data_IF_985504008547
#
_entry.id   IF_985504008547
#
_cell.length_a   1.000
_cell.length_b   1.000
_cell.length_c   1.000
_cell.angle_alpha   90.00
_cell.angle_beta   90.00
_cell.angle_gamma   90.00
#
_symmetry.space_group_name_H-M   'P 1'
#
loop_
_entity.id
_entity.type
_entity.pdbx_description
1 polymer ?
2 polymer ?
3 non-polymer ?
4 non-polymer ?
5 non-polymer ?
6 water ?
#
# COMPACT_ATOMS: atom_id res chain seq x y z
N UNK A 1 16.11 19.30 13.01
CA UNK A 1 15.51 18.11 12.42
C UNK A 1 14.16 17.82 13.07
N UNK A 2 13.15 18.59 12.69
CA UNK A 2 11.80 18.37 13.20
C UNK A 2 11.37 16.94 12.95
N UNK A 3 10.61 16.39 13.91
CA UNK A 3 10.21 14.99 13.82
C UNK A 3 9.00 14.79 12.94
N UNK A 4 8.25 15.84 12.62
CA UNK A 4 7.05 15.74 11.81
C UNK A 4 7.31 15.97 10.33
N UNK A 5 8.58 16.03 9.92
CA UNK A 5 8.92 16.31 8.52
C UNK A 5 9.95 15.32 8.01
N UNK A 6 9.93 15.06 6.71
CA UNK A 6 10.89 14.17 6.09
C UNK A 6 12.32 14.67 6.33
N UNK A 7 13.19 13.77 6.78
CA UNK A 7 14.55 14.13 7.16
C UNK A 7 15.53 14.11 6.00
N UNK A 8 16.62 14.85 6.15
CA UNK A 8 17.77 14.71 5.27
C UNK A 8 18.74 13.72 5.90
N UNK A 9 19.98 13.68 5.41
CA UNK A 9 20.93 12.68 5.92
C UNK A 9 21.39 13.01 7.32
N UNK A 10 21.83 14.26 7.54
CA UNK A 10 22.47 14.61 8.81
C UNK A 10 21.58 14.33 10.01
N UNK A 11 20.26 14.29 9.82
CA UNK A 11 19.37 13.99 10.93
C UNK A 11 19.62 12.58 11.48
N UNK A 12 20.08 11.67 10.63
CA UNK A 12 20.30 10.28 11.04
C UNK A 12 21.68 10.08 11.64
N UNK A 13 22.72 10.57 10.95
CA UNK A 13 24.08 10.32 11.40
C UNK A 13 24.42 11.13 12.66
N UNK A 14 23.77 12.27 12.86
CA UNK A 14 24.02 13.10 14.03
C UNK A 14 22.73 13.78 14.50
N UNK B 1 -13.79 13.72 -16.06
CA UNK B 1 -14.25 13.79 -14.67
C UNK B 1 -14.78 12.44 -14.19
N UNK B 2 -14.75 11.44 -15.07
CA UNK B 2 -15.16 10.08 -14.72
C UNK B 2 -14.13 9.12 -15.30
N UNK B 3 -13.64 8.20 -14.47
CA UNK B 3 -12.76 7.14 -14.93
C UNK B 3 -13.62 6.08 -15.63
N UNK B 4 -13.27 5.78 -16.87
CA UNK B 4 -14.08 4.87 -17.68
C UNK B 4 -13.87 3.43 -17.26
N UNK B 5 -14.89 2.60 -17.51
CA UNK B 5 -14.92 1.25 -16.95
C UNK B 5 -13.66 0.47 -17.31
N UNK B 6 -13.31 0.42 -18.60
CA UNK B 6 -12.14 -0.36 -18.99
C UNK B 6 -10.87 0.14 -18.31
N UNK B 7 -10.77 1.45 -18.06
CA UNK B 7 -9.62 1.98 -17.35
C UNK B 7 -9.60 1.47 -15.91
N UNK B 8 -10.75 1.54 -15.22
CA UNK B 8 -10.82 1.04 -13.86
C UNK B 8 -10.52 -0.45 -13.82
N UNK B 9 -11.11 -1.20 -14.75
CA UNK B 9 -10.97 -2.66 -14.74
C UNK B 9 -9.51 -3.07 -14.90
N UNK B 10 -8.84 -2.51 -15.91
CA UNK B 10 -7.45 -2.87 -16.17
C UNK B 10 -6.55 -2.51 -15.00
N UNK B 11 -6.69 -1.29 -14.48
CA UNK B 11 -5.79 -0.81 -13.44
C UNK B 11 -5.99 -1.53 -12.12
N UNK B 12 -7.16 -2.11 -11.87
CA UNK B 12 -7.45 -2.78 -10.62
C UNK B 12 -7.24 -4.29 -10.68
N UNK B 13 -7.03 -4.85 -11.87
CA UNK B 13 -6.93 -6.29 -12.00
C UNK B 13 -5.61 -6.80 -11.45
N UNK B 14 -5.69 -7.96 -10.79
CA UNK B 14 -4.54 -8.66 -10.21
C UNK B 14 -3.22 -8.38 -10.93
N UNK B 15 -2.24 -7.82 -10.21
CA UNK B 15 -0.91 -7.57 -10.75
C UNK B 15 0.03 -7.13 -9.64
N UNK B 16 1.35 -7.08 -9.89
CA UNK B 16 2.28 -6.58 -8.86
C UNK B 16 2.20 -5.06 -8.76
N UNK B 17 2.10 -4.56 -7.52
CA UNK B 17 1.97 -3.13 -7.26
C UNK B 17 2.85 -2.76 -6.08
N UNK B 18 3.45 -1.57 -6.15
CA UNK B 18 4.26 -1.05 -5.06
C UNK B 18 3.45 -0.99 -3.78
N UNK B 19 3.73 -1.89 -2.84
CA UNK B 19 3.07 -1.95 -1.55
C UNK B 19 4.05 -1.53 -0.46
N UNK B 20 3.53 -0.85 0.57
CA UNK B 20 4.33 -0.40 1.69
C UNK B 20 4.13 -1.35 2.86
N UNK B 21 5.19 -2.04 3.26
CA UNK B 21 5.11 -3.17 4.18
C UNK B 21 5.93 -2.87 5.42
N UNK B 22 5.36 -3.14 6.59
CA UNK B 22 6.08 -2.95 7.85
C UNK B 22 7.15 -4.03 8.00
N UNK B 23 8.35 -3.60 8.43
CA UNK B 23 9.47 -4.53 8.53
C UNK B 23 9.16 -5.64 9.53
N UNK B 24 8.46 -5.31 10.62
CA UNK B 24 8.15 -6.31 11.63
C UNK B 24 7.38 -7.49 11.03
N UNK B 25 6.46 -7.22 10.11
CA UNK B 25 5.73 -8.29 9.45
C UNK B 25 6.68 -9.23 8.72
N UNK B 26 7.77 -8.70 8.17
CA UNK B 26 8.69 -9.48 7.36
C UNK B 26 9.78 -10.14 8.19
N UNK B 27 10.13 -9.56 9.34
CA UNK B 27 11.16 -10.10 10.23
C UNK B 27 10.54 -10.28 11.62
N UNK B 28 9.72 -11.32 11.79
CA UNK B 28 9.06 -11.51 13.09
C UNK B 28 9.99 -11.90 14.22
N UNK B 29 11.14 -12.51 13.92
CA UNK B 29 12.11 -12.85 14.96
C UNK B 29 12.91 -11.64 15.44
N UNK B 30 12.64 -10.45 14.89
CA UNK B 30 13.36 -9.24 15.26
C UNK B 30 12.41 -8.15 15.74
N UNK B 31 11.26 -8.55 16.30
CA UNK B 31 10.29 -7.59 16.82
C UNK B 31 10.83 -6.84 18.04
N UNK B 32 12.00 -7.23 18.55
CA UNK B 32 12.62 -6.48 19.63
C UNK B 32 13.20 -5.16 19.15
N UNK B 33 13.54 -5.08 17.86
CA UNK B 33 14.28 -3.94 17.33
C UNK B 33 13.37 -2.76 17.04
N UNK B 34 14.00 -1.60 16.87
CA UNK B 34 13.37 -0.44 16.25
C UNK B 34 14.10 -0.21 14.94
N UNK B 35 13.34 -0.16 13.85
CA UNK B 35 13.90 0.02 12.52
C UNK B 35 13.61 1.42 12.00
N UNK B 36 14.52 1.93 11.17
CA UNK B 36 14.31 3.20 10.49
C UNK B 36 14.80 3.09 9.05
N UNK B 37 13.91 3.26 8.05
CA UNK B 37 12.47 3.45 8.20
C UNK B 37 11.80 2.20 8.77
N UNK B 38 10.63 2.35 9.38
CA UNK B 38 9.91 1.21 9.94
C UNK B 38 9.13 0.44 8.89
N UNK B 39 9.09 0.93 7.66
CA UNK B 39 8.36 0.27 6.58
C UNK B 39 9.17 0.43 5.29
N UNK B 40 8.95 -0.49 4.36
CA UNK B 40 9.72 -0.50 3.11
C UNK B 40 8.77 -0.65 1.93
N UNK B 41 9.11 -0.08 0.75
CA UNK B 41 8.27 -0.32 -0.43
C UNK B 41 8.66 -1.60 -1.15
N UNK B 42 7.67 -2.45 -1.43
CA UNK B 42 7.93 -3.73 -2.07
C UNK B 42 6.87 -3.99 -3.13
N UNK B 43 7.28 -4.68 -4.19
CA UNK B 43 6.35 -5.13 -5.22
C UNK B 43 5.63 -6.38 -4.72
N UNK B 44 4.31 -6.30 -4.61
CA UNK B 44 3.50 -7.40 -4.11
C UNK B 44 2.20 -7.47 -4.89
N UNK B 45 1.68 -8.69 -5.02
CA UNK B 45 0.44 -8.89 -5.76
C UNK B 45 -0.70 -8.16 -5.07
N UNK B 46 -1.47 -7.42 -5.87
CA UNK B 46 -2.62 -6.69 -5.37
C UNK B 46 -3.68 -6.60 -6.43
N UNK B 47 -4.86 -6.17 -6.02
CA UNK B 47 -6.00 -6.06 -6.90
C UNK B 47 -6.96 -7.22 -6.73
N UNK B 48 -7.90 -7.29 -7.66
CA UNK B 48 -9.00 -8.24 -7.59
C UNK B 48 -9.02 -9.10 -8.83
N UNK B 49 -9.70 -10.25 -8.71
CA UNK B 49 -9.90 -11.16 -9.81
C UNK B 49 -11.32 -11.13 -10.36
N UNK B 50 -12.22 -10.39 -9.72
CA UNK B 50 -13.58 -10.22 -10.21
C UNK B 50 -14.30 -11.58 -10.30
N UNK B 51 -14.07 -12.40 -9.28
CA UNK B 51 -14.74 -13.69 -9.13
C UNK B 51 -14.40 -14.25 -7.76
N UNK B 52 -15.42 -14.42 -6.91
CA UNK B 52 -15.16 -14.87 -5.54
C UNK B 52 -14.45 -16.22 -5.51
N UNK B 53 -14.55 -17.01 -6.56
CA UNK B 53 -13.85 -18.28 -6.63
C UNK B 53 -12.37 -18.19 -6.91
N UNK B 54 -11.84 -16.99 -7.14
CA UNK B 54 -10.45 -16.81 -7.50
C UNK B 54 -9.79 -15.82 -6.54
N UNK B 55 -8.47 -15.97 -6.37
CA UNK B 55 -7.67 -15.05 -5.59
C UNK B 55 -6.39 -14.71 -6.35
N UNK B 56 -5.79 -13.59 -5.98
CA UNK B 56 -4.61 -13.05 -6.65
C UNK B 56 -3.38 -13.48 -5.87
N UNK B 57 -2.59 -14.39 -6.45
CA UNK B 57 -1.44 -14.98 -5.76
C UNK B 57 -0.17 -14.79 -6.59
N UNK B 58 1.00 -14.75 -5.96
CA UNK B 58 2.24 -14.66 -6.73
C UNK B 58 2.59 -15.97 -7.39
N UNK B 59 3.09 -15.89 -8.62
CA UNK B 59 3.59 -17.04 -9.36
C UNK B 59 5.09 -16.94 -9.67
N UNK B 60 5.73 -15.83 -9.30
CA UNK B 60 7.15 -15.65 -9.49
C UNK B 60 7.64 -14.62 -8.48
N UNK B 61 8.77 -14.91 -7.84
CA UNK B 61 9.26 -14.08 -6.75
C UNK B 61 10.78 -13.91 -6.87
N UNK B 62 11.29 -12.90 -6.17
CA UNK B 62 12.72 -12.61 -6.14
C UNK B 62 13.03 -11.83 -4.87
N UNK B 63 14.32 -11.59 -4.65
CA UNK B 63 14.78 -10.88 -3.46
C UNK B 63 15.28 -9.49 -3.82
N UNK B 64 15.17 -8.58 -2.85
CA UNK B 64 15.77 -7.26 -2.93
C UNK B 64 16.35 -6.93 -1.56
N UNK B 65 17.54 -6.33 -1.55
CA UNK B 65 18.25 -5.99 -0.32
C UNK B 65 18.32 -4.49 -0.15
N UNK B 66 18.04 -4.01 1.06
CA UNK B 66 17.99 -2.59 1.35
C UNK B 66 18.79 -2.27 2.61
N UNK B 67 19.31 -1.03 2.66
CA UNK B 67 19.99 -0.53 3.85
C UNK B 67 18.96 -0.01 4.84
N UNK B 68 18.91 -0.63 6.02
CA UNK B 68 17.97 -0.28 7.08
C UNK B 68 18.75 0.05 8.34
N UNK B 69 18.28 1.03 9.09
CA UNK B 69 18.86 1.35 10.39
C UNK B 69 18.20 0.55 11.48
N UNK B 70 19.01 0.02 12.41
CA UNK B 70 18.57 -0.93 13.42
C UNK B 70 19.14 -0.53 14.77
N UNK B 71 18.34 -0.70 15.82
CA UNK B 71 18.78 -0.43 17.18
C UNK B 71 17.91 -1.24 18.14
N UNK B 72 18.52 -1.67 19.24
CA UNK B 72 17.83 -2.40 20.29
C UNK B 72 18.46 -2.02 21.61
N UNK B 73 17.82 -2.34 22.73
CA UNK B 73 18.40 -2.01 24.03
C UNK B 73 19.76 -2.65 24.22
N UNK B 74 20.59 -2.00 25.03
CA UNK B 74 21.96 -2.42 25.28
C UNK B 74 22.82 -2.41 24.02
N UNK B 75 22.35 -1.71 22.98
CA UNK B 75 23.08 -1.63 21.72
C UNK B 75 22.91 -0.23 21.14
N UNK B 76 23.82 0.13 20.24
CA UNK B 76 23.79 1.42 19.59
C UNK B 76 23.14 1.35 18.21
N UNK B 77 23.13 2.50 17.55
CA UNK B 77 22.51 2.61 16.24
C UNK B 77 23.39 1.94 15.19
N UNK B 78 22.85 0.91 14.53
CA UNK B 78 23.53 0.21 13.46
C UNK B 78 22.80 0.45 12.14
N UNK B 79 23.53 0.24 11.05
CA UNK B 79 22.96 0.24 9.70
C UNK B 79 23.36 -1.07 9.03
N UNK B 80 22.36 -1.79 8.52
CA UNK B 80 22.61 -3.11 7.99
C UNK B 80 21.73 -3.42 6.80
N UNK B 81 22.14 -4.45 6.07
CA UNK B 81 21.43 -4.90 4.89
C UNK B 81 20.37 -5.91 5.28
N UNK B 82 19.15 -5.73 4.77
CA UNK B 82 18.04 -6.63 5.04
C UNK B 82 17.39 -7.00 3.70
N UNK B 83 17.14 -8.28 3.50
CA UNK B 83 16.56 -8.79 2.26
C UNK B 83 15.06 -8.95 2.41
N UNK B 84 14.33 -8.66 1.34
CA UNK B 84 12.88 -8.75 1.34
C UNK B 84 12.40 -9.49 0.10
N UNK B 85 11.24 -10.14 0.24
CA UNK B 85 10.63 -10.88 -0.84
C UNK B 85 9.78 -9.95 -1.72
N UNK B 86 9.92 -10.10 -3.03
CA UNK B 86 9.16 -9.34 -4.00
C UNK B 86 8.43 -10.27 -4.95
N UNK B 87 7.33 -9.78 -5.51
CA UNK B 87 6.50 -10.52 -6.46
C UNK B 87 6.70 -9.94 -7.85
N UNK B 88 7.16 -10.79 -8.77
CA UNK B 88 7.41 -10.37 -10.15
C UNK B 88 6.25 -10.65 -11.08
N UNK B 89 5.43 -11.66 -10.78
CA UNK B 89 4.28 -12.00 -11.60
C UNK B 89 3.16 -12.49 -10.69
N UNK B 90 1.93 -12.19 -11.09
CA UNK B 90 0.74 -12.60 -10.37
C UNK B 90 -0.27 -13.16 -11.35
N UNK B 91 -1.09 -14.09 -10.89
CA UNK B 91 -2.17 -14.62 -11.71
C UNK B 91 -3.35 -14.95 -10.81
N UNK B 92 -4.54 -14.96 -11.42
CA UNK B 92 -5.77 -15.30 -10.72
C UNK B 92 -5.97 -16.80 -10.79
N UNK B 93 -6.12 -17.43 -9.62
CA UNK B 93 -6.19 -18.87 -9.50
C UNK B 93 -7.26 -19.24 -8.49
N UNK B 94 -7.94 -20.40 -8.66
CA UNK B 94 -8.92 -20.84 -7.66
C UNK B 94 -8.44 -20.68 -6.22
N UNK B 95 -9.39 -20.52 -5.29
CA UNK B 95 -9.06 -20.37 -3.88
C UNK B 95 -8.67 -21.70 -3.26
N UNK C 1 23.18 -3.57 -6.23
CA UNK C 1 22.31 -4.66 -5.80
C UNK C 1 21.74 -4.40 -4.40
N UNK C 2 22.08 -3.26 -3.82
CA UNK C 2 21.61 -2.89 -2.48
C UNK C 2 21.03 -1.48 -2.56
N UNK C 3 19.76 -1.34 -2.18
CA UNK C 3 19.13 -0.02 -2.16
C UNK C 3 19.72 0.80 -1.03
N UNK C 4 20.14 2.02 -1.33
CA UNK C 4 20.78 2.87 -0.34
C UNK C 4 19.75 3.45 0.62
N UNK C 5 20.22 3.78 1.83
CA UNK C 5 19.32 4.13 2.92
C UNK C 5 18.38 5.28 2.54
N UNK C 6 18.93 6.37 2.01
CA UNK C 6 18.12 7.55 1.75
C UNK C 6 17.05 7.30 0.70
N UNK C 7 17.33 6.40 -0.25
CA UNK C 7 16.30 6.06 -1.25
C UNK C 7 15.15 5.31 -0.59
N UNK C 8 15.46 4.37 0.30
CA UNK C 8 14.40 3.60 0.97
C UNK C 8 13.61 4.51 1.90
N UNK C 9 14.31 5.27 2.75
CA UNK C 9 13.63 6.13 3.71
C UNK C 9 12.69 7.11 3.01
N UNK C 10 13.15 7.72 1.93
CA UNK C 10 12.33 8.71 1.24
C UNK C 10 11.17 8.06 0.49
N UNK C 11 11.40 6.87 -0.09
CA UNK C 11 10.35 6.20 -0.83
C UNK C 11 9.24 5.69 0.07
N UNK C 12 9.56 5.41 1.34
CA UNK C 12 8.59 4.84 2.27
C UNK C 12 7.95 5.87 3.20
N UNK C 13 8.39 7.13 3.15
CA UNK C 13 7.86 8.13 4.06
C UNK C 13 6.43 8.47 3.65
N UNK C 14 5.58 8.67 4.68
CA UNK C 14 4.20 9.12 4.53
C UNK C 14 3.95 9.93 3.27
N UNK C 15 3.13 9.42 2.37
CA UNK C 15 2.75 10.13 1.15
C UNK C 15 1.54 9.43 0.53
N UNK C 16 0.85 10.09 -0.40
CA UNK C 16 -0.26 9.44 -1.10
C UNK C 16 0.24 8.40 -2.09
N UNK C 17 -0.31 7.20 -2.00
CA UNK C 17 0.11 6.08 -2.84
C UNK C 17 -1.12 5.38 -3.38
N UNK C 18 -1.07 5.03 -4.66
CA UNK C 18 -2.15 4.27 -5.27
C UNK C 18 -2.36 2.97 -4.52
N UNK C 19 -3.53 2.83 -3.90
CA UNK C 19 -3.91 1.66 -3.13
C UNK C 19 -5.13 1.02 -3.75
N UNK C 20 -5.13 -0.31 -3.80
CA UNK C 20 -6.24 -1.06 -4.37
C UNK C 20 -7.20 -1.46 -3.25
N UNK C 21 -8.43 -0.96 -3.31
CA UNK C 21 -9.40 -1.09 -2.24
C UNK C 21 -10.59 -1.87 -2.74
N UNK C 22 -11.06 -2.84 -1.94
CA UNK C 22 -12.28 -3.54 -2.25
C UNK C 22 -13.48 -2.65 -1.97
N UNK C 23 -14.45 -2.62 -2.89
CA UNK C 23 -15.57 -1.71 -2.76
C UNK C 23 -16.37 -2.01 -1.50
N UNK C 24 -16.40 -3.28 -1.08
CA UNK C 24 -17.06 -3.61 0.19
C UNK C 24 -16.32 -3.02 1.37
N UNK C 25 -15.00 -2.79 1.22
CA UNK C 25 -14.24 -2.14 2.28
C UNK C 25 -14.77 -0.73 2.54
N UNK C 26 -15.04 0.02 1.48
CA UNK C 26 -15.50 1.38 1.62
C UNK C 26 -16.99 1.45 1.96
N UNK C 27 -17.78 0.48 1.50
CA UNK C 27 -19.23 0.50 1.62
C UNK C 27 -19.68 -0.87 2.12
N UNK C 28 -19.50 -1.15 3.41
CA UNK C 28 -19.85 -2.49 3.93
C UNK C 28 -21.32 -2.84 3.77
N UNK C 29 -22.21 -1.85 3.77
CA UNK C 29 -23.64 -2.13 3.69
C UNK C 29 -24.08 -2.64 2.34
N UNK C 30 -23.18 -2.68 1.34
CA UNK C 30 -23.50 -3.17 0.01
C UNK C 30 -22.85 -4.52 -0.27
N UNK C 31 -22.54 -5.28 0.79
CA UNK C 31 -21.99 -6.62 0.63
C UNK C 31 -22.98 -7.58 -0.02
N UNK C 32 -24.25 -7.19 -0.14
CA UNK C 32 -25.27 -8.05 -0.72
C UNK C 32 -25.19 -8.13 -2.24
N UNK C 33 -24.44 -7.23 -2.89
CA UNK C 33 -24.41 -7.14 -4.34
C UNK C 33 -23.03 -7.53 -4.85
N UNK C 34 -22.91 -7.57 -6.18
CA UNK C 34 -21.68 -7.97 -6.85
C UNK C 34 -21.25 -6.84 -7.78
N UNK C 35 -20.00 -6.40 -7.64
CA UNK C 35 -19.46 -5.30 -8.41
C UNK C 35 -18.37 -5.78 -9.35
N UNK C 36 -18.23 -5.10 -10.48
CA UNK C 36 -17.17 -5.39 -11.44
C UNK C 36 -16.60 -4.08 -11.96
N UNK C 37 -15.30 -3.78 -11.72
CA UNK C 37 -14.39 -4.59 -10.91
C UNK C 37 -14.81 -4.59 -9.43
N UNK C 38 -14.40 -5.61 -8.68
CA UNK C 38 -14.71 -5.66 -7.27
C UNK C 38 -13.81 -4.77 -6.43
N UNK C 39 -12.73 -4.25 -7.00
CA UNK C 39 -11.81 -3.36 -6.30
C UNK C 39 -11.46 -2.20 -7.22
N UNK C 40 -11.05 -1.09 -6.63
CA UNK C 40 -10.75 0.11 -7.41
C UNK C 40 -9.40 0.70 -6.97
N UNK C 41 -8.68 1.38 -7.86
CA UNK C 41 -7.42 2.02 -7.45
C UNK C 41 -7.66 3.42 -6.90
N UNK C 42 -7.21 3.67 -5.67
CA UNK C 42 -7.41 4.95 -5.02
C UNK C 42 -6.11 5.46 -4.43
N UNK C 43 -5.93 6.77 -4.46
CA UNK C 43 -4.79 7.41 -3.80
C UNK C 43 -5.12 7.57 -2.33
N UNK C 44 -4.38 6.85 -1.48
CA UNK C 44 -4.58 6.90 -0.05
C UNK C 44 -3.24 7.07 0.66
N UNK C 45 -3.26 7.80 1.77
CA UNK C 45 -2.04 7.99 2.54
C UNK C 45 -1.46 6.66 2.96
N UNK C 46 -0.15 6.50 2.77
CA UNK C 46 0.52 5.27 3.12
C UNK C 46 1.96 5.57 3.49
N UNK C 47 2.61 4.57 4.08
CA UNK C 47 3.98 4.70 4.51
C UNK C 47 4.08 4.93 6.01
N UNK C 48 5.30 5.20 6.45
CA UNK C 48 5.62 5.29 7.85
C UNK C 48 6.13 6.69 8.19
N UNK C 49 6.08 7.02 9.47
CA UNK C 49 6.57 8.28 10.00
C UNK C 49 7.83 8.03 10.81
N UNK C 50 8.50 9.13 11.18
CA UNK C 50 9.76 9.06 11.89
C UNK C 50 9.63 8.48 13.30
N UNK C 51 8.41 8.28 13.80
CA UNK C 51 8.20 7.87 15.17
C UNK C 51 6.84 7.20 15.28
N UNK C 52 6.75 6.18 16.14
CA UNK C 52 5.50 5.45 16.29
C UNK C 52 4.41 6.30 16.92
N UNK C 53 4.77 7.40 17.58
CA UNK C 53 3.77 8.31 18.12
C UNK C 53 3.05 9.12 17.06
N UNK C 54 3.61 9.21 15.87
CA UNK C 54 3.00 9.92 14.76
C UNK C 54 2.28 8.94 13.83
N UNK C 55 1.37 9.48 13.02
CA UNK C 55 0.62 8.69 12.06
C UNK C 55 0.44 9.48 10.78
N UNK C 56 0.33 8.75 9.67
CA UNK C 56 0.20 9.35 8.34
C UNK C 56 -1.28 9.60 8.07
N UNK C 57 -1.69 10.86 8.08
CA UNK C 57 -3.09 11.23 7.93
C UNK C 57 -3.25 12.18 6.76
N UNK C 58 -4.41 12.22 6.11
CA UNK C 58 -4.60 13.15 4.99
C UNK C 58 -4.83 14.57 5.47
N UNK C 59 -4.28 15.52 4.71
CA UNK C 59 -4.54 16.94 4.93
C UNK C 59 -5.29 17.58 3.77
N UNK C 60 -5.51 16.85 2.68
CA UNK C 60 -6.36 17.29 1.59
C UNK C 60 -7.03 16.05 1.00
N UNK C 61 -8.34 16.11 0.84
CA UNK C 61 -9.13 15.00 0.31
C UNK C 61 -9.99 15.48 -0.85
N UNK C 62 -10.53 14.53 -1.59
CA UNK C 62 -11.39 14.83 -2.72
C UNK C 62 -12.10 13.56 -3.16
N UNK C 63 -13.18 13.73 -3.92
CA UNK C 63 -13.94 12.62 -4.46
C UNK C 63 -13.54 12.36 -5.90
N UNK C 64 -13.47 11.08 -6.26
CA UNK C 64 -13.22 10.66 -7.64
C UNK C 64 -14.36 9.73 -8.05
N UNK C 65 -14.83 9.90 -9.28
CA UNK C 65 -15.98 9.16 -9.79
C UNK C 65 -15.52 8.19 -10.87
N UNK C 66 -16.00 6.94 -10.78
CA UNK C 66 -15.58 5.88 -11.67
C UNK C 66 -16.79 5.13 -12.23
N UNK C 67 -16.62 4.57 -13.43
CA UNK C 67 -17.66 3.77 -14.07
C UNK C 67 -17.56 2.33 -13.57
N UNK C 68 -18.54 1.91 -12.78
CA UNK C 68 -18.54 0.59 -12.15
C UNK C 68 -19.78 -0.16 -12.58
N UNK C 69 -19.64 -1.48 -12.68
CA UNK C 69 -20.77 -2.36 -12.98
C UNK C 69 -21.25 -3.04 -11.71
N UNK C 70 -22.57 -3.17 -11.58
CA UNK C 70 -23.20 -3.79 -10.43
C UNK C 70 -24.38 -4.62 -10.90
N UNK C 71 -24.59 -5.77 -10.27
CA UNK C 71 -25.62 -6.70 -10.70
C UNK C 71 -26.16 -7.45 -9.48
N UNK C 72 -27.48 -7.51 -9.36
CA UNK C 72 -28.15 -8.28 -8.34
C UNK C 72 -28.56 -9.64 -8.90
N UNK C 73 -28.70 -10.66 -8.04
CA UNK C 73 -28.89 -12.02 -8.55
C UNK C 73 -30.15 -12.14 -9.40
N UNK C 74 -29.99 -12.78 -10.55
CA UNK C 74 -31.09 -13.03 -11.48
C UNK C 74 -31.76 -11.73 -11.93
N UNK C 75 -31.01 -10.63 -11.93
CA UNK C 75 -31.54 -9.32 -12.30
C UNK C 75 -30.61 -8.67 -13.32
N UNK C 76 -31.08 -7.55 -13.87
CA UNK C 76 -30.37 -6.90 -14.96
C UNK C 76 -29.00 -6.41 -14.57
N UNK C 77 -28.17 -6.20 -15.58
CA UNK C 77 -26.81 -5.71 -15.42
C UNK C 77 -26.81 -4.19 -15.49
N UNK C 78 -26.30 -3.54 -14.46
CA UNK C 78 -26.24 -2.09 -14.38
C UNK C 78 -24.82 -1.60 -14.53
N UNK C 79 -24.67 -0.42 -15.13
CA UNK C 79 -23.40 0.30 -15.18
C UNK C 79 -23.69 1.75 -14.83
N UNK C 80 -22.92 2.30 -13.90
CA UNK C 80 -23.16 3.66 -13.46
C UNK C 80 -21.94 4.24 -12.76
N UNK C 81 -22.14 5.40 -12.15
CA UNK C 81 -21.07 6.14 -11.51
C UNK C 81 -21.05 5.86 -10.01
N UNK C 82 -19.85 5.64 -9.47
CA UNK C 82 -19.64 5.49 -8.04
C UNK C 82 -18.50 6.40 -7.61
N UNK C 83 -18.71 7.09 -6.49
CA UNK C 83 -17.73 8.03 -5.95
C UNK C 83 -16.93 7.39 -4.83
N UNK C 84 -15.64 7.71 -4.77
CA UNK C 84 -14.76 7.21 -3.73
C UNK C 84 -13.89 8.33 -3.21
N UNK C 85 -13.55 8.27 -1.93
CA UNK C 85 -12.70 9.27 -1.31
C UNK C 85 -11.25 9.03 -1.71
N UNK C 86 -10.56 10.10 -2.09
CA UNK C 86 -9.14 10.05 -2.41
C UNK C 86 -8.37 11.03 -1.52
N UNK C 87 -7.12 10.68 -1.23
CA UNK C 87 -6.23 11.50 -0.42
C UNK C 87 -5.24 12.20 -1.33
N UNK C 88 -5.24 13.54 -1.28
CA UNK C 88 -4.38 14.34 -2.13
C UNK C 88 -3.08 14.77 -1.45
N UNK C 89 -3.08 14.86 -0.12
CA UNK C 89 -1.88 15.26 0.61
C UNK C 89 -1.90 14.55 1.96
N UNK C 90 -0.71 14.30 2.49
CA UNK C 90 -0.56 13.55 3.74
C UNK C 90 0.53 14.20 4.58
N UNK C 91 0.39 14.06 5.90
CA UNK C 91 1.35 14.60 6.84
C UNK C 91 1.41 13.70 8.05
N UNK C 92 2.58 13.69 8.70
CA UNK C 92 2.78 12.94 9.94
C UNK C 92 2.37 13.82 11.11
N UNK C 93 1.37 13.39 11.86
CA UNK C 93 0.76 14.15 12.93
C UNK C 93 0.62 13.28 14.16
N UNK C 94 0.53 13.90 15.35
CA UNK C 94 0.23 13.11 16.55
C UNK C 94 -1.08 12.36 16.40
N UNK C 95 -1.13 11.16 16.97
CA UNK C 95 -2.31 10.31 16.87
C UNK C 95 -3.21 10.46 18.09
X LIG D 1 22.67 14.08 15.79
X LIG E 1 25.91 5.95 12.95
X LIG E 1 24.81 5.57 11.97
X LIG E 1 24.53 4.15 12.11
X LIG E 1 23.54 6.35 12.31
X LIG E 1 25.18 5.84 10.51
X LIG E 1 26.63 5.48 10.15
X LIG E 1 26.89 4.14 10.53
X LIG E 1 26.88 5.66 8.66
X LIG E 1 26.82 5.41 12.71
X LIG E 1 26.10 7.02 12.89
X LIG E 1 25.59 5.69 13.96
X LIG E 1 24.57 3.72 11.23
X LIG E 1 22.97 6.52 11.41
X LIG E 1 22.95 5.77 13.02
X LIG E 1 23.81 7.30 12.76
X LIG E 1 24.51 5.29 9.86
X LIG E 1 25.04 6.91 10.31
X LIG E 1 27.29 6.14 10.70
X LIG E 1 27.83 3.93 10.34
X LIG E 1 27.68 4.98 8.35
X LIG E 1 25.97 5.43 8.11
X LIG E 1 27.18 6.69 8.47
X LIG F 1 22.80 0.81 28.27
X LIG F 1 23.37 -0.15 28.77
X LIG F 1 22.95 1.20 27.05
X LIG F 1 21.81 1.66 29.06
X LIG F 1 22.04 1.65 30.00
X LIG F 1 20.91 1.32 28.96
X LIG F 1 21.83 2.58 28.75
X LIG G 1 26.50 -1.32 3.99
X LIG G 1 26.75 -1.36 5.25
X LIG G 1 25.38 -1.41 3.50
X LIG G 1 27.75 -1.13 3.13
X LIG G 1 27.62 -1.53 2.26
X LIG G 1 28.52 -1.54 3.54
X LIG G 1 27.93 -0.18 3.00
X LIG H 1 10.56 -1.32 -5.23
X LIG H 1 11.09 -1.74 -4.20
X LIG H 1 9.36 -0.85 -5.31
X LIG H 1 11.29 -1.31 -6.57
X LIG H 1 12.15 -1.75 -6.49
X LIG H 1 11.43 -0.41 -6.89
X LIG H 1 10.76 -1.79 -7.25
X LIG I 1 -15.87 15.95 0.01
X LIG I 1 -14.90 15.76 -0.70
X LIG I 1 -16.96 16.51 -0.36
X LIG I 1 -15.88 15.52 1.48
X LIG I 1 -14.98 15.53 1.84
X LIG I 1 -16.24 14.64 1.57
X LIG I 1 -16.43 16.13 2.00
X LIG J 1 -22.78 6.07 -17.90
X LIG J 1 -21.98 5.51 -17.16
X LIG J 1 -24.05 5.87 -17.89
X LIG J 1 -22.33 7.09 -18.95
X LIG J 1 -21.52 6.79 -19.39
X LIG J 1 -22.15 7.94 -18.53
X LIG J 1 -23.02 7.21 -19.62
#
# INVERSE_FOLDING_TARGET
CDIHVLWEWDCFEKLX
EVVKFMDVYQRSYCHPIETLVDIFQEYPDEIEYIFKPSCVPLMRCGGCCNDEGLECVPTEESNITMQIMRIKPHQGQHIGEMSFLQHNKCECRPK
EVVKFMDVYQRSYCHPIETLVDIFQEYPDEIEYIFKPSCVPLMRCGGCCNDEGLECVPTEESNITMQIMRIKPHQGQHIGEMSFLQHNKCECRPK
NH2 N
MPD C1 C2 O2 CM C3 C4 O4 C5 H11 H12 H13 HO2 HM1 HM2 HM3 H31 H32 H4 HO4 H51 H52 H53
ACY C O OXT CH3 H1 H2 H3
ACY C O OXT CH3 H1 H2 H3
ACY C O OXT CH3 H1 H2 H3
ACY C O OXT CH3 H1 H2 H3
ACY C O OXT CH3 H1 H2 H3
#
